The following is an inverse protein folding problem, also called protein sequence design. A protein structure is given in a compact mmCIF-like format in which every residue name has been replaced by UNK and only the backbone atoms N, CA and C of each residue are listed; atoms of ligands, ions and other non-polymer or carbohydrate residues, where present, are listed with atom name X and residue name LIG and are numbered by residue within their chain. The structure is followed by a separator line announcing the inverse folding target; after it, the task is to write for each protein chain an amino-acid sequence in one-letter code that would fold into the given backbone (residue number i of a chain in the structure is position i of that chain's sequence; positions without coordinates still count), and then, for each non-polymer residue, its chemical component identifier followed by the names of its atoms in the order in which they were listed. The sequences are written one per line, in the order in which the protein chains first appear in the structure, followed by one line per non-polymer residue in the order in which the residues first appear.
data_IF_901206728106
#
_entry.id   IF_901206728106
#
_cell.length_a   1.000
_cell.length_b   1.000
_cell.length_c   1.000
_cell.angle_alpha   90.00
_cell.angle_beta   90.00
_cell.angle_gamma   90.00
#
_symmetry.space_group_name_H-M   'P 1'
#
loop_
_entity.id
_entity.type
_entity.pdbx_description
1 polymer ?
#
# COMPACT_ATOMS: atom_id res chain seq x y z
N UNK A 1 19.53 -0.23 -12.70
CA UNK A 1 18.00 -1.26 -12.56
C UNK A 1 18.15 -2.21 -11.82
N UNK A 2 16.79 -2.29 -11.16
CA UNK A 2 16.68 -3.60 -10.30
C UNK A 2 16.95 -4.98 -10.92
N UNK A 3 17.47 -5.70 -10.34
CA UNK A 3 18.16 -7.55 -10.75
C UNK A 3 17.02 -8.25 -10.51
N UNK A 4 16.61 -8.17 -9.28
CA UNK A 4 15.41 -9.32 -8.54
C UNK A 4 14.66 -8.24 -7.78
N UNK A 5 13.33 -7.60 -8.47
CA UNK A 5 12.52 -6.39 -8.10
C UNK A 5 11.14 -7.45 -6.43
N UNK A 6 11.50 -8.72 -6.45
CA UNK A 6 10.70 -9.56 -5.82
C UNK A 6 11.58 -9.08 -4.31
N UNK A 7 12.89 -8.99 -4.29
CA UNK A 7 13.85 -9.16 -2.74
C UNK A 7 14.29 -7.47 -2.86
N UNK A 8 14.12 -7.11 -4.47
CA UNK A 8 14.79 -5.35 -4.07
C UNK A 8 13.54 -4.21 -3.89
N UNK A 9 12.59 -4.74 -4.11
CA UNK A 9 11.32 -3.44 -3.84
C UNK A 9 10.19 -3.88 -2.40
N UNK A 10 10.48 -2.73 -1.96
CA UNK A 10 9.73 -2.89 -1.10
C UNK A 10 8.34 -2.03 -1.37
N UNK A 11 7.54 -3.08 -1.77
CA UNK A 11 5.74 -2.77 -1.90
C UNK A 11 5.15 -2.04 -0.93
N UNK A 12 4.16 -0.94 -1.10
CA UNK A 12 3.85 -0.09 -0.86
C UNK A 12 2.22 0.61 -0.76
N UNK A 13 1.52 0.45 0.30
CA UNK A 13 -0.11 1.83 -0.25
C UNK A 13 -0.66 1.93 1.18
N UNK A 14 -1.65 2.69 0.60
CA UNK A 14 -2.41 3.52 2.18
C UNK A 14 -3.22 2.56 1.89
N UNK A 15 -3.93 2.95 3.51
CA UNK A 15 -5.15 1.87 3.40
C UNK A 15 -5.66 3.01 4.37
N UNK A 16 -6.74 3.55 4.06
CA UNK A 16 -7.73 4.45 4.56
C UNK A 16 -9.04 4.21 5.13
N UNK A 17 -9.10 4.46 6.54
CA UNK A 17 -10.04 3.35 7.09
C UNK A 17 -10.74 4.57 7.81
N UNK A 18 -12.26 4.00 7.46
CA UNK A 18 -13.50 4.66 8.04
C UNK A 18 -14.49 4.07 9.08
N UNK A 19 -15.46 4.69 9.11
CA UNK A 19 -15.96 4.24 9.90
C UNK A 19 -17.00 3.18 9.45
N UNK A 20 -18.47 2.70 10.10
CA UNK A 20 -18.92 1.71 9.33
C UNK A 20 -19.87 2.20 8.24
N UNK A 21 -20.38 1.93 7.22
CA UNK A 21 -21.72 2.55 6.46
C UNK A 21 -23.34 3.03 7.48
N UNK A 22 -23.51 4.04 7.36
CA UNK A 22 -24.65 4.65 7.99
C UNK A 22 -25.77 3.66 7.85
N UNK A 23 -26.16 2.34 7.47
CA UNK A 23 -26.58 1.54 6.99
C UNK A 23 -26.48 0.41 7.89
N UNK A 24 -25.36 0.04 8.43
CA UNK A 24 -24.63 -1.22 9.05
C UNK A 24 -24.63 -0.33 10.64
N UNK A 25 -25.52 -1.02 11.62
CA UNK A 25 -24.82 -1.11 12.88
C UNK A 25 -23.81 -2.06 13.79
N UNK A 26 -23.26 -0.96 14.41
CA UNK A 26 -21.82 -1.49 14.84
C UNK A 26 -22.05 -2.84 15.87
N UNK A 27 -23.53 -2.86 16.62
CA UNK A 27 -23.96 -4.14 16.97
C UNK A 27 -23.90 -5.22 16.24
N UNK A 28 -24.32 -5.05 14.91
CA UNK A 28 -24.23 -6.41 14.18
C UNK A 28 -23.12 -6.74 13.29
N UNK A 29 -22.15 -5.97 13.23
CA UNK A 29 -20.99 -6.52 12.38
C UNK A 29 -20.14 -7.81 13.82
N UNK A 30 -19.65 -8.68 12.85
CA UNK A 30 -18.88 -10.02 13.24
C UNK A 30 -17.89 -9.84 13.99
N UNK A 31 -17.26 -8.91 15.08
CA UNK A 31 -16.29 -8.57 15.37
C UNK A 31 -16.51 -8.31 17.05
N UNK A 32 -15.62 -8.45 18.14
CA UNK A 32 -15.67 -9.04 19.31
C UNK A 32 -16.12 -7.84 20.06
N UNK A 33 -17.22 -8.24 21.03
CA UNK A 33 -17.55 -6.63 21.93
C UNK A 33 -16.61 -5.97 22.59
N UNK A 34 -15.42 -6.36 22.79
CA UNK A 34 -14.29 -5.31 22.75
C UNK A 34 -13.80 -4.30 21.98
N UNK A 35 -13.65 -4.76 20.06
CA UNK A 35 -13.62 -4.37 18.95
C UNK A 35 -14.99 -3.57 18.73
N UNK A 36 -16.24 -3.85 19.00
CA UNK A 36 -17.51 -2.72 19.09
C UNK A 36 -17.63 -1.81 20.00
N UNK A 37 -17.18 -1.60 21.08
CA UNK A 37 -17.23 -0.59 22.16
C UNK A 37 -16.00 0.31 21.89
N UNK A 38 -14.97 0.12 21.16
CA UNK A 38 -13.78 0.91 20.94
C UNK A 38 -14.67 1.31 19.57
N UNK A 39 -15.23 1.01 19.10
CA UNK A 39 -16.10 1.29 17.25
C UNK A 39 -16.70 2.44 17.86
N UNK A 40 -17.66 1.99 18.97
CA UNK A 40 -18.51 3.08 19.23
C UNK A 40 -18.35 4.05 20.39
N UNK A 41 -16.92 3.92 20.54
CA UNK A 41 -16.64 4.79 21.27
C UNK A 41 -16.01 6.27 20.10
N UNK A 42 -15.45 5.16 19.38
CA UNK A 42 -14.70 6.17 18.00
C UNK A 42 -15.90 7.00 17.12
N UNK A 43 -16.95 6.47 17.18
CA UNK A 43 -18.21 7.04 16.54
C UNK A 43 -18.73 8.31 16.89
N UNK A 44 -18.45 8.65 18.26
CA UNK A 44 -19.07 9.84 18.82
C UNK A 44 -17.71 11.00 18.78
N UNK A 45 -16.25 11.09 18.07
CA UNK A 45 -15.76 11.36 17.94
C UNK A 45 -15.72 12.56 16.84
N UNK A 46 -15.65 13.80 16.97
CA UNK A 46 -15.22 14.39 15.18
C UNK A 46 -14.58 13.67 14.72
N UNK A 47 -14.48 13.50 13.41
CA UNK A 47 -13.94 13.15 12.00
C UNK A 47 -12.71 14.26 11.60
N UNK A 48 -11.42 13.93 11.91
CA UNK A 48 -10.31 14.36 11.91
C UNK A 48 -9.94 14.46 10.17
N UNK A 49 -10.08 13.85 9.43
CA UNK A 49 -9.30 13.31 7.95
C UNK A 49 -10.45 13.43 6.89
N UNK A 50 -10.93 13.74 6.21
CA UNK A 50 -11.62 13.64 4.54
C UNK A 50 -10.72 12.76 3.59
N UNK A 51 -10.92 11.83 3.20
CA UNK A 51 -10.67 11.03 2.16
C UNK A 51 -11.85 11.15 1.60
N UNK A 52 -11.22 10.97 -0.01
CA UNK A 52 -12.35 10.92 -1.38
C UNK A 52 -12.87 9.40 -1.24
N UNK A 53 -12.38 8.18 -0.63
CA UNK A 53 -12.95 6.46 -0.36
C UNK A 53 -12.37 6.10 0.75
N UNK A 54 -12.54 6.34 1.82
CA UNK A 54 -12.06 5.81 3.33
C UNK A 54 -13.18 4.11 2.85
N UNK A 55 -12.16 3.30 3.21
CA UNK A 55 -12.59 1.69 3.40
C UNK A 55 -13.56 2.06 4.84
N UNK A 56 -14.67 1.78 4.64
CA UNK A 56 -15.49 1.56 5.86
C UNK A 56 -15.44 0.29 6.61
N UNK A 57 -15.14 0.10 8.10
CA UNK A 57 -15.16 -1.20 8.68
C UNK A 57 -16.59 -2.06 8.69
N UNK A 58 -16.36 -3.17 8.25
CA UNK A 58 -17.36 -3.72 8.03
C UNK A 58 -17.96 -3.78 6.93
N UNK A 59 -17.39 -3.39 5.95
CA UNK A 59 -18.18 -3.44 4.57
C UNK A 59 -17.72 -5.23 3.97
N UNK A 60 -18.71 -5.29 3.18
CA UNK A 60 -18.67 -7.20 2.57
C UNK A 60 -17.28 -7.55 2.31
N UNK A 61 -16.55 -8.22 2.28
CA UNK A 61 -15.08 -8.42 1.62
C UNK A 61 -14.96 -8.30 0.21
N UNK A 62 -16.16 -8.85 -0.47
CA UNK A 62 -15.92 -8.10 -2.42
C UNK A 62 -16.11 -6.74 -2.60
N UNK A 63 -16.23 -5.61 -1.30
CA UNK A 63 -16.36 -4.41 -1.17
C UNK A 63 -14.88 -3.45 -0.31
N UNK A 64 -14.59 -4.76 -0.18
CA UNK A 64 -12.90 -4.31 0.85
C UNK A 64 -12.07 -3.93 -0.10
N UNK A 65 -11.37 -2.97 -0.26
CA UNK A 65 -10.54 -2.26 -1.20
C UNK A 65 -9.04 -3.07 -0.41
N UNK A 66 -9.09 -3.51 0.24
CA UNK A 66 -7.82 -3.87 1.06
C UNK A 66 -6.94 -5.37 0.97
N UNK A 67 -8.30 -6.29 0.61
CA UNK A 67 -8.65 -7.42 0.31
C UNK A 67 -8.92 -7.74 -1.16
N UNK A 68 -8.99 -6.21 -1.86
CA UNK A 68 -9.15 -6.81 -3.14
C UNK A 68 -7.68 -6.16 -3.83
N UNK A 69 -7.04 -4.97 -3.43
CA UNK A 69 -6.08 -5.45 -4.08
C UNK A 69 -4.60 -6.16 -3.62
N UNK A 70 -4.91 -6.43 -2.30
CA UNK A 70 -3.97 -7.62 -1.73
C UNK A 70 -4.32 -9.24 -2.75
N UNK A 71 -5.54 -8.97 -2.81
CA UNK A 71 -5.32 -10.81 -3.63
C UNK A 71 -4.91 -10.20 -5.06
N UNK A 72 -5.02 -9.22 -5.58
CA UNK A 72 -4.87 -8.94 -6.91
C UNK A 72 -3.01 -8.44 -7.31
N UNK A 73 -2.25 -8.41 -6.30
CA UNK A 73 -0.70 -7.89 -5.98
C UNK A 73 -0.82 -9.66 -5.70
N UNK A 74 -1.18 -10.53 -4.85
CA UNK A 74 -0.95 -12.29 -4.45
C UNK A 74 -1.00 -12.95 -5.63
N UNK A 75 -1.72 -12.45 -6.61
CA UNK A 75 -2.33 -13.40 -7.76
C UNK A 75 -1.17 -12.98 -8.67
N UNK A 76 -0.92 -11.76 -8.95
CA UNK A 76 0.36 -11.54 -9.88
C UNK A 76 1.93 -12.40 -9.52
N UNK A 77 1.92 -12.34 -8.04
CA UNK A 77 2.84 -13.11 -7.50
C UNK A 77 2.52 -14.39 -7.80
N UNK A 78 1.49 -14.88 -7.45
CA UNK A 78 1.14 -16.37 -7.53
C UNK A 78 2.02 -16.80 -9.79
N UNK A 79 1.36 -15.39 -10.25
CA UNK A 79 1.76 -15.70 -11.43
C UNK A 79 3.01 -16.06 -12.08
N UNK A 80 3.54 -15.07 -11.48
CA UNK A 80 5.23 -15.28 -12.03
C UNK A 80 6.01 -16.51 -11.09
N UNK A 81 5.19 -16.89 -10.35
CA UNK A 81 6.14 -18.11 -9.64
C UNK A 81 5.59 -19.40 -11.17
N UNK A 82 4.68 -19.14 -10.97
CA UNK A 82 4.00 -20.38 -11.94
C UNK A 82 4.87 -20.21 -13.40
N UNK A 83 5.45 -19.17 -14.02
CA UNK A 83 6.02 -18.84 -15.09
C UNK A 83 8.00 -19.13 -14.52
N UNK A 84 7.68 -19.32 -13.09
CA UNK A 84 9.46 -19.59 -12.99
C UNK A 84 10.22 -18.15 -12.88
N UNK A 85 9.25 -17.22 -12.84
CA UNK A 85 10.37 -16.18 -12.73
C UNK A 85 10.92 -15.47 -11.36
N UNK A 86 10.17 -16.38 -10.06
CA UNK A 86 10.85 -16.03 -9.33
C UNK A 86 10.78 -17.00 -8.20
N UNK A 87 11.42 -17.42 -6.83
CA UNK A 87 11.57 -19.16 -6.17
C UNK A 87 9.90 -19.02 -5.54
N UNK A 88 9.47 -20.30 -5.81
CA UNK A 88 8.46 -21.24 -5.65
C UNK A 88 7.67 -20.88 -3.64
N UNK A 89 9.08 -20.25 -2.97
CA UNK A 89 8.66 -20.19 -1.52
C UNK A 89 9.18 -18.49 -1.19
N UNK A 90 9.49 -17.76 -2.02
CA UNK A 90 9.97 -16.08 -1.87
C UNK A 90 8.29 -15.90 -1.70
N UNK A 91 8.50 -14.23 -0.98
CA UNK A 91 7.20 -13.59 -0.81
C UNK A 91 7.83 -12.29 -1.16
N UNK A 92 6.49 -11.39 -1.04
CA UNK A 92 6.96 -9.76 -1.58
C UNK A 92 6.97 -9.68 -0.75
N UNK A 93 7.10 -8.11 0.08
CA UNK A 93 7.16 -7.60 1.33
C UNK A 93 6.70 -6.72 1.05
N UNK A 94 5.11 -6.24 1.42
CA UNK A 94 4.42 -5.61 1.40
C UNK A 94 4.04 -4.35 2.81
N UNK A 95 4.17 -2.91 2.79
CA UNK A 95 4.06 -2.41 3.61
C UNK A 95 2.39 -1.98 3.32
N UNK A 96 1.73 -1.82 4.49
CA UNK A 96 0.34 -0.70 4.51
C UNK A 96 0.24 0.03 5.89
N UNK A 97 0.08 1.55 5.23
CA UNK A 97 0.24 2.52 6.34
C UNK A 97 -1.39 2.48 6.10
N UNK A 98 -1.22 2.57 7.41
CA UNK A 98 -3.58 2.43 7.82
C UNK A 98 -3.71 3.97 7.97
N UNK A 99 -4.26 5.00 7.62
CA UNK A 99 -5.03 6.03 8.44
C UNK A 99 -5.78 6.01 8.99
N UNK A 100 -6.47 6.68 10.08
CA UNK A 100 -7.90 6.54 10.11
C UNK A 100 -8.87 8.02 10.20
N UNK A 101 -10.15 8.12 9.91
CA UNK A 101 -10.69 9.33 9.98
C UNK A 101 -11.07 10.14 11.23
N UNK A 102 -10.88 8.66 12.38
CA UNK A 102 -10.78 9.12 13.58
C UNK A 102 -9.98 8.53 14.39
N UNK A 103 -9.58 9.72 15.46
CA UNK A 103 -8.56 8.99 16.40
C UNK A 103 -8.74 7.70 17.29
N UNK A 104 -10.06 7.58 17.35
CA UNK A 104 -10.29 6.66 18.34
C UNK A 104 -10.45 5.20 17.50
N UNK A 105 -10.02 5.05 15.85
CA UNK A 105 -9.92 3.79 15.53
C UNK A 105 -8.92 3.46 15.57
N UNK A 106 -7.80 4.34 15.95
CA UNK A 106 -6.23 3.99 15.88
C UNK A 106 -6.03 2.45 16.68
N UNK A 107 -6.57 1.95 17.63
CA UNK A 107 -6.46 0.73 18.29
C UNK A 107 -6.47 -0.07 17.54
N UNK A 108 -8.11 -0.22 16.96
CA UNK A 108 -8.27 -1.18 16.42
C UNK A 108 -8.16 -1.17 14.74
N UNK A 109 -7.16 -0.57 14.69
CA UNK A 109 -7.06 -0.53 13.17
C UNK A 109 -6.69 -1.38 11.93
N UNK A 110 -5.27 -1.94 12.87
CA UNK A 110 -4.71 -2.97 12.78
C UNK A 110 -5.33 -4.66 12.87
N UNK A 111 -6.38 -4.43 14.00
CA UNK A 111 -7.01 -5.73 14.32
C UNK A 111 -8.34 -5.92 13.14
N UNK A 112 -8.22 -4.80 12.51
CA UNK A 112 -9.40 -4.46 11.56
C UNK A 112 -9.07 -5.41 10.22
N UNK A 113 -7.67 -5.03 9.92
CA UNK A 113 -7.21 -5.63 8.40
C UNK A 113 -6.55 -7.02 8.99
N UNK A 114 -6.53 -7.70 9.96
CA UNK A 114 -6.06 -9.25 10.69
C UNK A 114 -7.55 -9.58 10.13
N UNK A 115 -8.66 -9.34 10.76
CA UNK A 115 -9.68 -9.58 10.63
C UNK A 115 -10.45 -10.02 9.57
N UNK A 116 -10.24 -9.04 8.79
CA UNK A 116 -10.67 -8.71 7.35
C UNK A 116 -9.78 -10.19 6.26
N UNK A 117 -8.95 -10.05 6.75
CA UNK A 117 -8.13 -11.06 6.45
C UNK A 117 -8.12 -12.22 6.16
N UNK A 118 -8.86 -12.86 7.65
CA UNK A 118 -9.10 -13.92 8.19
C UNK A 118 -10.93 -14.60 7.78
N UNK A 119 -11.37 -13.62 7.11
CA UNK A 119 -12.58 -13.77 6.60
C UNK A 119 -12.88 -14.31 4.74
N UNK A 120 -11.37 -14.19 4.64
CA UNK A 120 -11.32 -14.25 3.02
C UNK A 120 -11.52 -16.13 3.01
N UNK A 121 -12.13 -16.68 2.06
CA UNK A 121 -12.57 -18.03 1.67
C UNK A 121 -10.79 -18.45 1.48
N UNK A 122 -10.43 -19.92 1.43
CA UNK A 122 -9.18 -20.65 2.05
C UNK A 122 -8.21 -20.42 0.48
N UNK A 123 -9.16 -20.20 -0.73
CA UNK A 123 -8.99 -20.44 -2.37
C UNK A 123 -8.57 -18.53 -2.81
N UNK A 124 -9.22 -17.95 -2.09
CA UNK A 124 -8.96 -16.51 -2.38
C UNK A 124 -7.69 -15.83 -0.99
N UNK A 125 -7.28 -16.40 -0.09
CA UNK A 125 -6.36 -16.29 1.44
C UNK A 125 -4.95 -15.65 0.30
N UNK A 126 -4.56 -14.58 0.38
CA UNK A 126 -3.37 -14.32 0.18
C UNK A 126 -1.78 -15.14 0.77
N UNK A 127 -1.16 -15.25 -0.26
CA UNK A 127 -0.34 -16.31 0.58
C UNK A 127 1.67 -16.49 0.25
N UNK A 128 1.43 -15.19 -0.79
CA UNK A 128 2.66 -15.05 -1.49
C UNK A 128 3.13 -13.42 -0.99
N UNK A 129 2.39 -12.97 -0.04
CA UNK A 129 2.66 -11.70 0.00
C UNK A 129 3.17 -11.86 1.95
N UNK A 130 4.47 -11.09 2.16
CA UNK A 130 4.76 -10.37 3.85
C UNK A 130 4.02 -9.01 3.70
N UNK A 131 2.65 -9.15 4.82
CA UNK A 131 2.64 -8.18 4.88
C UNK A 131 3.04 -7.22 6.31
N UNK A 132 3.19 -6.22 6.37
CA UNK A 132 3.43 -5.43 7.55
C UNK A 132 2.48 -4.02 7.44
N UNK A 133 1.65 -4.16 8.54
CA UNK A 133 0.70 -2.69 9.07
C UNK A 133 1.16 -1.92 10.36
N UNK A 134 1.20 -0.96 9.46
CA UNK A 134 1.60 0.38 10.60
C UNK A 134 0.52 1.47 10.63
N UNK A 135 -0.29 1.64 11.79
CA UNK A 135 -1.09 2.66 12.01
C UNK A 135 0.13 3.97 12.60
N UNK A 136 -0.73 5.19 13.20
CA UNK A 136 0.08 6.34 13.99
C UNK A 136 0.97 5.56 14.76
N UNK A 137 0.03 4.73 15.59
CA UNK A 137 0.39 3.36 16.86
C UNK A 137 2.68 3.02 16.68
N UNK A 138 1.95 2.61 15.02
CA UNK A 138 3.43 2.04 15.33
C UNK A 138 4.73 2.90 14.42
N UNK A 139 4.32 3.58 13.63
CA UNK A 139 4.82 4.86 13.57
C UNK A 139 5.68 5.90 14.41
N UNK A 140 4.77 6.14 15.45
CA UNK A 140 5.43 6.94 16.58
C UNK A 140 6.10 6.17 17.22
N UNK A 141 5.90 4.44 17.61
CA UNK A 141 7.05 3.57 18.18
C UNK A 141 8.38 3.40 17.44
N UNK A 142 8.33 3.78 15.92
CA UNK A 142 9.57 3.38 15.35
C UNK A 142 10.40 5.20 15.64
N UNK A 143 9.54 6.50 15.82
CA UNK A 143 10.02 7.87 15.96
C UNK A 143 10.99 7.51 17.32
N UNK A 144 10.28 6.84 18.28
CA UNK A 144 10.65 6.96 19.67
C UNK A 144 11.57 6.04 19.65
N UNK A 145 11.59 4.89 19.47
CA UNK A 145 12.30 4.10 19.82
C UNK A 145 13.59 3.57 18.78
N UNK A 146 13.69 4.40 17.34
CA UNK A 146 14.72 4.52 16.70
C UNK A 146 14.82 5.80 15.93
N UNK A 147 14.15 6.72 15.82
CA UNK A 147 14.85 7.84 15.22
C UNK A 147 15.21 8.81 15.89
N UNK A 148 14.24 8.93 17.05
CA UNK A 148 14.75 10.05 18.11
C UNK A 148 16.33 9.16 18.67
N UNK A 149 16.82 7.86 19.07
CA UNK A 149 17.90 7.60 19.68
C UNK A 149 18.85 8.12 18.55
N UNK A 150 18.79 7.63 16.69
CA UNK A 150 19.40 8.08 15.89
C UNK A 150 20.01 9.46 15.65
N UNK A 151 19.15 10.62 15.88
CA UNK A 151 18.98 12.03 15.87
C UNK A 151 19.91 12.37 16.86
N UNK A 152 19.90 11.66 18.00
CA UNK A 152 20.32 12.48 19.38
C UNK A 152 22.13 11.73 19.21
N UNK A 153 22.26 10.56 18.74
CA UNK A 153 23.68 10.53 18.18
C UNK A 153 24.48 11.33 17.04
N UNK A 154 23.81 11.96 16.34
CA UNK A 154 24.56 12.98 15.68
C UNK A 154 24.25 14.65 16.18
N UNK A 155 23.44 14.64 16.84
CA UNK A 155 23.77 15.89 17.63
C UNK A 155 22.36 16.93 17.53
N UNK A 156 21.38 16.21 16.39
CA UNK A 156 20.29 16.79 16.40
C UNK A 156 19.65 16.90 17.29
N UNK A 157 18.56 17.88 17.67
CA UNK A 157 17.57 18.65 19.10
C UNK A 157 16.33 18.49 19.02
N UNK A 158 16.13 18.44 17.56
CA UNK A 158 14.47 18.91 18.23
C UNK A 158 13.78 17.70 17.49
N UNK A 159 14.24 16.66 18.02
CA UNK A 159 13.83 15.38 17.93
C UNK A 159 11.65 14.96 17.64
N UNK A 160 11.38 15.67 18.29
CA UNK A 160 10.34 15.93 18.66
C UNK A 160 9.38 16.14 17.22
N UNK A 161 9.90 17.11 16.56
CA UNK A 161 9.60 17.42 15.18
C UNK A 161 9.33 16.04 13.89
N UNK A 162 9.86 14.75 14.67
CA UNK A 162 10.03 14.19 13.16
C UNK A 162 8.36 13.40 13.70
N UNK A 163 7.83 13.63 14.56
CA UNK A 163 6.32 13.45 14.72
C UNK A 163 5.45 13.94 14.00
N UNK A 164 5.88 15.25 13.23
CA UNK A 164 5.29 16.24 12.02
C UNK A 164 5.41 15.70 10.72
N UNK A 165 6.61 14.83 10.62
CA UNK A 165 6.86 14.34 9.23
C UNK A 165 7.15 12.81 8.83
N UNK A 166 6.84 12.11 10.63
CA UNK A 166 7.17 10.84 10.47
C UNK A 166 5.90 10.03 11.07
N UNK A 167 5.24 9.37 10.11
CA UNK A 167 3.78 9.05 10.64
C UNK A 167 2.59 8.84 9.33
N UNK A 168 1.50 8.73 9.40
CA UNK A 168 0.30 8.01 8.81
C UNK A 168 -0.61 9.29 8.99
N UNK A 169 -1.11 9.55 9.95
CA UNK A 169 -2.29 10.44 10.08
C UNK A 169 -2.09 12.01 9.85
N UNK A 170 -3.21 12.34 9.05
CA UNK A 170 -3.31 13.80 9.21
C UNK A 170 -3.08 14.06 7.99
N UNK A 171 -2.26 15.16 7.70
CA UNK A 171 -2.12 15.94 5.72
C UNK A 171 -1.42 14.63 5.19
N UNK A 172 -2.37 14.51 3.74
CA UNK A 172 -1.88 13.41 3.03
C UNK A 172 -0.30 13.31 2.46
N UNK A 173 0.44 14.64 2.54
CA UNK A 173 1.79 14.93 2.63
C UNK A 173 2.97 13.79 3.78
N UNK A 174 1.91 14.45 5.03
CA UNK A 174 2.82 13.22 5.99
C UNK A 174 2.18 11.35 5.36
N UNK A 175 1.79 10.73 5.38
CA UNK A 175 1.10 9.66 4.66
C UNK A 175 2.15 9.41 4.09
N UNK A 176 2.46 10.21 2.59
CA UNK A 176 3.44 9.63 1.59
C UNK A 176 5.18 9.92 2.12
N UNK A 177 5.04 10.88 3.30
CA UNK A 177 6.80 11.19 4.04
C UNK A 177 6.56 9.72 4.40
N UNK A 178 5.87 9.05 4.96
CA UNK A 178 6.26 7.92 5.61
C UNK A 178 6.53 6.43 4.57
N UNK A 179 5.39 6.58 3.79
CA UNK A 179 5.96 5.57 2.40
C UNK A 179 6.96 5.65 1.85
N UNK A 180 7.54 6.87 1.95
CA UNK A 180 9.19 7.21 1.28
C UNK A 180 10.13 6.69 1.98
N UNK A 181 9.78 7.39 3.42
CA UNK A 181 10.95 7.09 4.51
C UNK A 181 11.13 5.74 5.27
N UNK A 182 10.40 4.94 5.05
CA UNK A 182 10.10 3.22 5.68
C UNK A 182 11.16 2.58 4.80
N UNK A 183 11.63 2.99 3.31
CA UNK A 183 12.93 1.85 3.30
C UNK A 183 14.09 2.56 3.62
N UNK A 184 14.31 3.70 4.39
CA UNK A 184 15.85 4.05 5.05
C UNK A 184 15.91 2.98 6.00
N UNK A 185 14.41 2.95 6.55
CA UNK A 185 14.43 1.92 8.26
C UNK A 185 14.55 0.19 7.83
N UNK A 186 13.74 -0.22 6.74
CA UNK A 186 13.78 -1.41 6.29
C UNK A 186 15.08 -1.95 5.63
N UNK A 187 15.99 -0.70 4.73
CA UNK A 187 17.15 -1.24 4.21
C UNK A 187 17.93 -1.24 5.85
N UNK A 188 18.17 -0.28 6.40
CA UNK A 188 18.97 -0.35 7.91
C UNK A 188 19.61 -1.32 8.23
N UNK A 189 18.07 -1.75 8.80
CA UNK A 189 17.72 -2.39 9.80
C UNK A 189 17.19 -3.68 9.90
N UNK A 190 16.72 -4.01 8.55
CA UNK A 190 16.14 -5.31 7.98
C UNK A 190 16.41 -6.37 7.12
N UNK A 191 16.57 -5.82 5.95
CA UNK A 191 17.52 -6.32 4.76
C UNK A 191 17.97 -5.26 3.26
N UNK A 192 18.91 -5.18 3.78
CA UNK A 192 20.21 -4.48 3.22
C UNK A 192 19.89 -4.97 1.26
N UNK A 193 19.41 -5.72 1.38
CA UNK A 193 18.55 -6.43 -0.52
C UNK A 193 17.52 -5.30 -0.50
N UNK A 194 16.83 -4.42 -0.02
CA UNK A 194 15.93 -4.15 -0.23
C UNK A 194 16.17 -2.23 -0.58
N UNK A 195 15.89 -1.87 -1.73
CA UNK A 195 16.64 -0.38 -2.28
C UNK A 195 15.97 0.32 -2.49
N UNK A 196 14.61 0.00 -2.85
CA UNK A 196 13.86 0.31 -3.96
C UNK A 196 11.99 0.64 -3.08
N UNK A 197 10.91 1.22 -3.15
CA UNK A 197 9.58 1.06 -2.71
C UNK A 197 8.99 1.41 -4.08
N UNK A 198 7.69 0.69 -4.33
CA UNK A 198 6.78 1.11 -4.57
C UNK A 198 5.00 1.18 -4.10
N UNK A 199 4.61 2.12 -4.69
CA UNK A 199 3.60 2.85 -4.01
C UNK A 199 2.60 2.28 -5.25
N UNK A 200 1.77 0.93 -4.93
CA UNK A 200 0.49 0.78 -5.75
C UNK A 200 -0.62 1.51 -4.81
N UNK A 201 -1.58 1.96 -5.59
CA UNK A 201 -3.21 1.76 -4.95
C UNK A 201 -4.20 0.69 -4.83
N UNK A 202 -4.60 1.02 -3.45
CA UNK A 202 -5.02 -0.55 -3.26
C UNK A 202 -6.15 -1.18 -4.17
N UNK A 203 -6.53 -0.21 -5.09
CA UNK A 203 -7.72 -0.40 -5.88
C UNK A 203 -7.30 -0.95 -7.18
N UNK A 204 -6.12 -1.09 -7.49
CA UNK A 204 -5.42 -1.16 -8.50
C UNK A 204 -4.22 -2.39 -8.70
N UNK A 205 -4.89 -3.35 -10.06
CA UNK A 205 -4.39 -4.62 -10.08
C UNK A 205 -3.39 -5.11 -11.19
N UNK A 206 -2.01 -5.82 -10.84
CA UNK A 206 -1.32 -6.02 -12.23
C UNK A 206 -2.32 -7.02 -13.31
N UNK A 207 -2.85 -6.93 -14.20
CA UNK A 207 -3.19 -8.21 -15.22
C UNK A 207 -2.51 -8.44 -15.36
N UNK A 208 -1.66 -9.70 -15.57
CA UNK A 208 -0.33 -10.34 -16.08
C UNK A 208 -0.54 -10.44 -17.54
N UNK A 209 -1.30 -11.16 -18.11
CA UNK A 209 -1.69 -11.75 -18.92
C UNK A 209 -2.09 -10.68 -20.13
N UNK A 210 -3.33 -9.46 -19.57
CA UNK A 210 -2.94 -8.35 -20.58
C UNK A 210 -1.72 -7.51 -20.63
N UNK A 211 -1.07 -7.43 -19.24
CA UNK A 211 0.24 -6.69 -19.55
C UNK A 211 1.53 -7.24 -20.30
N UNK A 212 1.24 -8.38 -20.27
CA UNK A 212 2.53 -9.42 -21.18
C UNK A 212 1.94 -8.89 -22.59
N UNK A 213 0.92 -9.43 -22.85
CA UNK A 213 0.08 -9.31 -24.10
C UNK A 213 0.34 -8.03 -24.98
N UNK A 214 0.12 -6.87 -23.89
CA UNK A 214 0.62 -5.16 -24.54
C UNK A 214 1.59 -4.98 -24.36
N UNK A 215 2.98 -5.30 -23.56
CA UNK A 215 4.17 -4.62 -23.00
C UNK A 215 5.36 -5.82 -23.24
N UNK A 216 4.80 -7.09 -23.61
CA UNK A 216 6.01 -8.15 -23.83
C UNK A 216 6.55 -8.34 -22.66
N UNK A 217 5.89 -7.65 -21.39
CA UNK A 217 6.95 -7.94 -20.30
C UNK A 217 5.86 -8.31 -19.07
N UNK A 218 6.01 -8.53 -18.18
CA UNK A 218 5.14 -8.82 -16.98
C UNK A 218 5.22 -7.59 -15.57
N UNK A 219 5.04 -7.80 -14.80
CA UNK A 219 5.09 -6.60 -13.53
C UNK A 219 6.44 -7.12 -12.90
N UNK A 220 7.07 -8.26 -12.31
CA UNK A 220 8.76 -7.32 -12.13
C UNK A 220 9.09 -7.08 -13.43
N UNK A 221 8.97 -7.85 -14.61
CA UNK A 221 9.82 -7.42 -16.24
C UNK A 221 9.85 -6.00 -16.33
N UNK A 222 8.52 -5.30 -15.98
CA UNK A 222 8.55 -3.53 -15.55
C UNK A 222 9.66 -2.87 -15.09
N UNK A 223 10.21 -3.88 -13.72
CA UNK A 223 10.78 -3.25 -13.08
C UNK A 223 12.04 -2.92 -12.97
N UNK A 224 12.54 -4.00 -14.19
CA UNK A 224 13.81 -4.61 -14.55
C UNK A 224 14.37 -3.13 -15.68
N UNK A 225 13.72 -2.79 -15.60
CA UNK A 225 14.07 -1.20 -16.83
C UNK A 225 15.11 -0.77 -15.98
N UNK A 226 16.05 0.04 -17.24
CA UNK A 226 16.78 0.83 -16.81
C UNK A 226 16.96 2.16 -16.80
N UNK A 227 15.75 2.68 -17.32
CA UNK A 227 14.59 3.87 -16.85
C UNK A 227 14.55 4.18 -15.46
N UNK A 228 14.76 2.98 -14.70
CA UNK A 228 14.22 3.06 -13.48
C UNK A 228 15.43 3.64 -12.31
N UNK A 229 14.92 5.04 -11.93
CA UNK A 229 15.47 5.79 -11.34
C UNK A 229 16.32 7.01 -12.17
N UNK A 230 16.34 7.08 -13.40
CA UNK A 230 16.91 7.17 -13.99
C UNK A 230 16.87 8.54 -14.12
N UNK A 231 17.68 9.68 -14.89
CA UNK A 231 17.49 11.28 -14.88
C UNK A 231 17.55 11.36 -16.73
N UNK A 232 16.28 12.29 -16.93
CA UNK A 232 16.21 13.45 -17.64
C UNK A 232 16.19 14.66 -17.77
N UNK A 233 16.00 15.03 -19.10
CA UNK A 233 15.36 16.70 -19.11
C UNK A 233 13.80 16.47 -19.91
N UNK A 234 13.18 17.69 -19.27
CA UNK A 234 11.56 17.52 -19.75
C UNK A 234 11.61 18.42 -21.04
N UNK A 235 10.60 18.55 -21.43
CA UNK A 235 10.28 19.93 -23.02
C UNK A 235 11.06 21.05 -22.64
N UNK A 236 10.95 21.17 -21.46
CA UNK A 236 11.62 22.84 -21.17
C UNK A 236 13.30 22.99 -20.71
N UNK A 237 13.94 21.50 -21.30
CA UNK A 237 15.36 21.43 -20.78
C UNK A 237 15.40 21.17 -19.26
N UNK A 238 14.38 21.31 -18.40
CA UNK A 238 14.57 21.14 -16.90
C UNK A 238 15.15 19.40 -16.19
N UNK A 239 15.74 19.28 -15.52
CA UNK A 239 16.08 17.99 -14.73
C UNK A 239 14.87 17.15 -14.46
N UNK A 240 14.54 15.66 -14.86
CA UNK A 240 13.43 15.20 -14.19
C UNK A 240 14.25 13.74 -13.43
N UNK A 241 13.60 13.30 -13.43
CA UNK A 241 13.95 11.79 -12.24
C UNK A 241 12.80 10.55 -12.87
N UNK A 242 13.15 9.45 -13.36
CA UNK A 242 12.60 9.01 -14.34
C UNK A 242 11.86 7.84 -13.05
N UNK A 243 10.73 7.40 -12.75
CA UNK A 243 10.48 6.61 -11.73
C UNK A 243 9.05 6.08 -11.56
N UNK A 244 8.37 6.28 -12.75
CA UNK A 244 6.55 6.10 -12.28
C UNK A 244 6.82 4.81 -13.61
N UNK A 245 6.32 3.51 -13.38
CA UNK A 245 5.17 2.51 -14.27
C UNK A 245 4.19 3.35 -14.60
N UNK A 246 3.87 3.85 -15.75
CA UNK A 246 2.61 4.45 -15.84
C UNK A 246 1.53 3.33 -17.16
N UNK A 247 0.57 2.84 -16.79
CA UNK A 247 -0.55 2.47 -17.33
C UNK A 247 -0.15 0.81 -17.06
N UNK A 248 0.60 0.38 -16.19
CA UNK A 248 0.94 -1.59 -15.67
C UNK A 248 0.23 -1.81 -15.00
N UNK A 249 -1.04 -0.70 -14.44
CA UNK A 249 -1.84 -0.80 -13.05
C UNK A 249 -3.14 -0.64 -13.63
N UNK A 250 -4.44 -0.94 -13.42
CA UNK A 250 -5.66 -0.43 -13.44
C UNK A 250 -6.63 -1.46 -12.02
N UNK A 251 -7.56 -0.31 -12.61
CA UNK A 251 -9.20 -0.64 -11.78
C UNK A 251 -9.66 -1.55 -12.65
N UNK A 252 -9.97 -3.20 -11.64
CA UNK A 252 -10.49 -4.32 -13.03
C UNK A 252 -11.96 -3.64 -13.40
N UNK A 253 -12.70 -2.65 -12.94
CA UNK A 253 -13.71 -2.19 -13.92
C UNK A 253 -14.07 -1.35 -15.30
N UNK A 254 -12.15 -0.58 -14.73
CA UNK A 254 -11.85 -0.02 -16.38
C UNK A 254 -11.35 -1.06 -17.13
N UNK A 255 -10.70 -1.68 -16.43
CA UNK A 255 -9.72 -2.92 -17.67
C UNK A 255 -11.20 -3.73 -18.14
N UNK A 256 -12.43 -4.62 -17.37
CA UNK A 256 -13.41 -4.83 -18.12
C UNK A 256 -13.66 -4.31 -19.09
N UNK A 257 -14.48 -2.41 -18.76
CA UNK A 257 -14.54 -1.75 -19.54
C UNK A 257 -14.52 -1.27 -21.14
N UNK A 258 -13.26 -1.72 -21.14
CA UNK A 258 -12.25 -1.36 -21.99
C UNK A 258 -11.78 -2.59 -22.88
N UNK A 259 -12.66 -3.54 -22.78
CA UNK A 259 -12.33 -5.35 -23.51
C UNK A 259 -11.10 -5.65 -22.76
N UNK A 260 -10.66 -5.10 -21.85
CA UNK A 260 -9.56 -6.04 -21.50
C UNK A 260 -8.36 -5.75 -21.67
N UNK A 261 -8.01 -4.59 -22.01
CA UNK A 261 -6.99 -3.77 -22.66
C UNK A 261 -6.46 -2.65 -21.20
N UNK A 262 -5.42 -2.46 -21.49
CA UNK A 262 -4.79 -1.76 -20.39
C UNK A 262 -4.55 -0.17 -20.90
N UNK A 263 -3.84 -0.40 -22.31
CA UNK A 263 -3.46 0.65 -23.17
C UNK A 263 -4.27 1.29 -23.87
N UNK A 264 -5.23 2.22 -23.97
CA UNK A 264 -6.38 2.93 -24.95
C UNK A 264 -6.03 4.31 -25.29
N UNK A 265 -6.05 4.69 -26.43
CA UNK A 265 -5.42 5.74 -26.89
C UNK A 265 -6.99 6.91 -26.32
N UNK A 266 -6.55 7.92 -25.81
CA UNK A 266 -7.40 8.84 -25.55
C UNK A 266 -8.04 9.41 -26.97
N UNK A 267 -7.25 9.12 -27.97
CA UNK A 267 -7.59 10.05 -29.25
C UNK A 267 -7.57 8.60 -30.50
N UNK A 268 -8.67 8.55 -30.95
CA UNK A 268 -9.13 7.58 -31.94
C UNK A 268 -8.46 8.64 -33.52
N UNK A 269 -7.74 8.05 -33.83
CA UNK A 269 -7.60 8.20 -35.27
C UNK A 269 -8.82 9.03 -36.26
N UNK A 270 -8.61 9.70 -36.92
CA UNK A 270 -9.74 10.74 -37.67
C UNK A 270 -9.87 9.63 -38.57
#
# INVERSE_FOLDING_TARGET
PLADPMREILFTSNVLLGLPPASKKIADLPYSQDFKDKLEAASKEPQLAWFDHPIQIGVEPDGNEILYGLKGLDAAVAWEKEKGNVPADAKMSVVLSITCTHAGLRPIAKQYVEEAMKELPEDQRVKHLKIMLFSEIETDAIVDGVLKPALAKIGFSDSDAMKLIFGVEGEYGRHYSFLKAVLAIYHAFIDPAVTATFKTDIDQVFVQDSLVSETGKSMLEHFKSDLWGARGKNWKGEAIELGMVAGALCNQKDWKASGGKLFIPDLLPP
#
